data_IF_754924003268
#
_entry.id   IF_754924003268
#
_cell.length_a   1.000
_cell.length_b   1.000
_cell.length_c   1.000
_cell.angle_alpha   90.00
_cell.angle_beta   90.00
_cell.angle_gamma   90.00
#
_symmetry.space_group_name_H-M   'P 1'
#
loop_
_entity.id
_entity.type
_entity.pdbx_description
1 polymer ?
#
# COMPACT_ATOMS: atom_id res chain seq x y z
N UNK A 1 -9.43 8.17 42.57
CA UNK A 1 -8.53 8.00 41.41
C UNK A 1 -7.76 6.88 41.99
N UNK A 2 -7.53 5.75 41.93
CA UNK A 2 -6.19 5.50 42.81
C UNK A 2 -4.97 5.27 41.22
N UNK A 3 -4.07 5.26 41.08
CA UNK A 3 -2.56 5.24 40.07
C UNK A 3 -2.16 3.53 40.28
N UNK A 4 -2.65 3.42 38.66
CA UNK A 4 -1.43 1.54 38.15
C UNK A 4 -0.25 2.09 38.50
N UNK A 5 0.69 1.26 39.78
CA UNK A 5 1.78 1.77 40.11
C UNK A 5 2.58 0.68 39.11
N UNK A 6 2.07 -0.33 38.85
CA UNK A 6 3.02 -1.59 38.05
C UNK A 6 3.83 -0.59 37.04
N UNK A 7 4.64 -1.84 36.75
CA UNK A 7 5.88 -1.19 35.84
C UNK A 7 5.36 -2.09 34.42
N UNK A 8 5.28 -0.89 33.33
CA UNK A 8 4.73 -1.21 31.73
C UNK A 8 6.11 -1.73 31.35
N UNK A 9 6.41 -2.25 30.63
CA UNK A 9 7.43 -2.35 29.57
C UNK A 9 6.57 -2.53 29.07
N UNK A 10 7.49 -1.66 27.50
CA UNK A 10 6.73 -1.48 26.18
C UNK A 10 7.80 -1.79 24.90
N UNK A 11 7.18 -2.11 24.60
CA UNK A 11 8.37 -3.15 22.81
C UNK A 11 7.55 -2.32 21.84
N UNK A 12 8.84 -2.44 20.90
CA UNK A 12 8.46 -1.38 19.51
C UNK A 12 9.31 -1.84 18.84
N UNK A 13 8.64 -2.81 18.07
CA UNK A 13 9.57 -3.21 16.73
C UNK A 13 9.49 -2.37 15.46
N UNK A 14 10.43 -1.83 14.48
CA UNK A 14 10.05 -1.02 13.87
C UNK A 14 9.41 -1.69 12.51
N UNK A 15 8.85 -0.97 11.83
CA UNK A 15 8.51 -1.60 10.67
C UNK A 15 8.89 -0.69 9.87
N UNK A 16 9.57 -1.24 8.60
CA UNK A 16 10.41 -0.36 7.45
C UNK A 16 9.43 -0.72 6.29
N UNK A 17 8.89 0.08 5.46
CA UNK A 17 8.13 -0.30 4.75
C UNK A 17 8.83 -0.17 3.43
N UNK A 18 9.59 1.47 2.85
CA UNK A 18 9.85 1.77 2.24
C UNK A 18 11.79 1.17 2.30
N UNK A 19 12.09 0.53 0.83
CA UNK A 19 13.29 -0.48 1.21
C UNK A 19 14.74 0.08 0.14
N UNK A 20 14.26 1.73 -0.46
CA UNK A 20 15.53 2.21 -1.19
C UNK A 20 14.95 3.83 -0.44
N UNK A 21 16.03 4.70 -1.64
CA UNK A 21 16.52 5.98 -1.36
C UNK A 21 16.05 6.27 -2.28
N UNK A 22 15.72 5.81 -3.54
CA UNK A 22 15.32 6.59 -4.55
C UNK A 22 14.10 7.77 -4.65
N UNK A 23 14.06 8.53 -5.48
CA UNK A 23 12.81 9.71 -5.56
C UNK A 23 11.68 8.99 -6.11
N UNK A 24 10.80 9.44 -5.15
CA UNK A 24 8.93 8.62 -5.11
C UNK A 24 8.27 9.97 -5.94
N UNK A 25 7.06 9.06 -6.93
CA UNK A 25 6.06 9.85 -7.60
C UNK A 25 5.21 9.85 -7.22
N UNK A 26 4.77 10.55 -6.81
CA UNK A 26 3.00 10.80 -6.26
C UNK A 26 1.87 11.30 -6.95
N UNK A 27 0.52 10.66 -6.90
CA UNK A 27 -0.51 11.21 -7.35
C UNK A 27 -1.44 11.29 -6.21
N UNK A 28 -2.63 12.01 -6.52
CA UNK A 28 -3.49 12.03 -5.48
C UNK A 28 -4.72 11.38 -6.35
N UNK A 29 -6.08 10.77 -6.13
CA UNK A 29 -6.79 9.86 -6.29
C UNK A 29 -8.21 9.55 -5.34
N UNK A 30 -9.06 9.56 -5.36
CA UNK A 30 -10.32 9.20 -4.90
C UNK A 30 -10.21 7.64 -4.77
N UNK A 31 -10.79 6.99 -3.38
CA UNK A 31 -10.92 5.71 -3.23
C UNK A 31 -11.96 5.43 -3.63
N UNK A 32 -12.77 4.30 -4.59
CA UNK A 32 -13.71 3.92 -4.63
C UNK A 32 -14.26 3.04 -3.58
N UNK A 33 -13.39 2.68 -2.63
CA UNK A 33 -13.62 1.98 -1.45
C UNK A 33 -12.44 1.70 -0.24
N UNK A 34 -13.26 1.91 1.06
CA UNK A 34 -11.78 1.55 2.04
C UNK A 34 -10.09 1.11 1.67
N UNK A 35 -9.74 1.63 1.42
CA UNK A 35 -8.68 1.13 1.36
C UNK A 35 -7.31 1.14 2.29
N UNK A 36 -6.67 0.21 2.76
CA UNK A 36 -5.78 -0.02 3.57
C UNK A 36 -4.46 0.79 3.66
N UNK A 37 -3.50 0.84 4.11
CA UNK A 37 -2.11 1.20 4.22
C UNK A 37 -0.95 0.44 3.30
N UNK A 38 -0.46 0.58 2.39
CA UNK A 38 0.49 -0.12 1.67
C UNK A 38 -0.10 -1.49 0.52
N UNK A 39 -1.37 -0.82 0.52
CA UNK A 39 -1.99 -1.87 -0.47
C UNK A 39 -1.29 -1.25 -1.89
N UNK A 40 -1.42 -2.52 -2.66
CA UNK A 40 -1.50 -1.92 -4.51
C UNK A 40 -2.92 -2.09 -4.95
N UNK A 41 -2.92 -1.10 -5.42
CA UNK A 41 -3.82 -0.53 -5.89
C UNK A 41 -3.86 -0.55 -7.71
N UNK A 42 -5.48 -0.66 -8.14
CA UNK A 42 -5.82 -0.38 -9.82
C UNK A 42 -6.59 0.67 -9.73
N UNK A 43 -6.60 1.81 -11.41
CA UNK A 43 -8.08 2.41 -11.45
C UNK A 43 -9.11 1.64 -11.87
N UNK A 44 -10.12 1.81 -11.19
CA UNK A 44 -11.88 1.55 -11.49
C UNK A 44 -12.11 2.04 -12.93
N UNK A 45 -13.23 1.61 -13.50
CA UNK A 45 -13.80 2.27 -14.71
C UNK A 45 -14.22 4.06 -14.29
N UNK A 46 -14.43 4.26 -13.25
CA UNK A 46 -14.44 5.92 -13.05
C UNK A 46 -13.15 6.49 -12.19
N UNK A 47 -11.81 5.84 -12.94
CA UNK A 47 -10.57 6.47 -12.60
C UNK A 47 -10.14 6.56 -11.08
N UNK A 48 -11.08 6.08 -9.70
CA UNK A 48 -11.03 5.77 -8.57
C UNK A 48 -9.99 5.01 -8.08
N UNK A 49 -9.29 4.72 -7.34
CA UNK A 49 -8.58 4.00 -6.80
C UNK A 49 -9.07 2.46 -6.17
N UNK A 50 -9.11 1.45 -6.34
CA UNK A 50 -9.51 0.50 -6.38
C UNK A 50 -8.70 -1.05 -5.86
N UNK A 51 -9.11 -1.86 -4.55
CA UNK A 51 -7.99 -2.97 -4.69
C UNK A 51 -8.31 -3.67 -5.73
N UNK A 52 -6.92 -4.49 -5.88
CA UNK A 52 -6.62 -5.49 -6.79
C UNK A 52 -7.47 -7.11 -6.52
N UNK A 53 -7.91 -7.42 -7.57
CA UNK A 53 -8.52 -8.49 -7.49
C UNK A 53 -7.47 -9.93 -8.63
N UNK A 54 -8.27 -10.78 -8.29
CA UNK A 54 -7.43 -11.61 -9.46
C UNK A 54 -7.82 -11.31 -11.11
N UNK A 55 -8.87 -10.47 -11.13
CA UNK A 55 -9.43 -9.81 -12.43
C UNK A 55 -8.26 -8.73 -12.87
N UNK A 56 -7.64 -8.06 -11.94
CA UNK A 56 -7.33 -6.62 -12.37
C UNK A 56 -5.43 -6.68 -11.95
N UNK A 57 -5.38 -7.56 -11.22
CA UNK A 57 -3.46 -8.11 -11.09
C UNK A 57 -2.57 -7.21 -11.92
N UNK A 58 -2.87 -7.39 -13.17
CA UNK A 58 -1.86 -6.51 -14.32
C UNK A 58 -2.29 -5.62 -14.27
N UNK A 59 -3.27 -4.79 -13.99
CA UNK A 59 -3.81 -3.42 -14.28
C UNK A 59 -2.93 -2.22 -12.78
N UNK A 60 -2.30 -2.78 -12.35
CA UNK A 60 -1.41 -2.14 -10.85
C UNK A 60 -1.26 -0.51 -11.38
N UNK A 61 -2.04 0.09 -10.60
CA UNK A 61 -1.78 1.90 -10.95
C UNK A 61 -0.78 2.22 -9.81
N UNK A 62 -0.52 1.99 -8.73
CA UNK A 62 0.52 2.24 -7.76
C UNK A 62 0.05 1.71 -6.45
N UNK A 63 0.65 2.28 -5.15
CA UNK A 63 0.95 1.74 -3.89
C UNK A 63 0.47 3.00 -3.13
N UNK A 64 -0.76 2.54 -2.28
CA UNK A 64 -1.10 2.96 -1.01
C UNK A 64 0.18 3.49 0.31
N UNK A 65 0.60 4.74 1.01
CA UNK A 65 1.36 5.22 1.58
C UNK A 65 0.91 4.83 3.19
N UNK A 66 -1.27 4.94 3.19
CA UNK A 66 -1.42 5.08 4.08
C UNK A 66 -2.95 4.43 3.63
N UNK A 67 -3.74 4.17 4.39
CA UNK A 67 -5.04 3.77 4.86
C UNK A 67 -6.52 5.53 4.31
N UNK A 68 -6.71 5.27 3.12
CA UNK A 68 -7.93 6.33 2.53
C UNK A 68 -9.44 5.44 2.51
N UNK A 69 -10.03 6.19 3.15
CA UNK A 69 -11.21 6.04 3.35
C UNK A 69 -12.03 6.13 1.94
N UNK A 70 -13.52 5.28 2.14
CA UNK A 70 -14.57 5.48 0.52
C UNK A 70 -14.32 6.64 0.33
N UNK A 71 -14.38 7.34 -0.95
CA UNK A 71 -14.70 8.99 -1.21
C UNK A 71 -14.23 9.73 -0.86
N UNK A 72 -12.59 9.48 -0.03
CA UNK A 72 -11.76 10.61 0.15
C UNK A 72 -10.40 10.26 -0.77
N UNK A 73 -10.24 11.90 -1.00
CA UNK A 73 -8.69 11.57 -1.93
C UNK A 73 -7.43 10.82 -0.83
N UNK A 74 -6.57 10.51 -1.93
CA UNK A 74 -5.24 9.83 -1.07
C UNK A 74 -4.29 10.09 -1.84
N UNK A 75 -2.88 9.96 -1.41
CA UNK A 75 -2.15 9.96 -2.38
C UNK A 75 -1.75 8.45 -2.57
N UNK A 76 -0.98 8.33 -3.78
CA UNK A 76 -0.54 6.80 -4.10
C UNK A 76 1.04 7.09 -4.81
N UNK A 77 1.43 6.08 -4.38
CA UNK A 77 3.07 6.45 -5.03
C UNK A 77 3.15 5.44 -6.30
N UNK A 78 4.03 5.74 -7.21
CA UNK A 78 3.88 5.72 -8.41
C UNK A 78 5.23 4.75 -9.20
N UNK A 79 5.72 5.59 -8.28
CA UNK A 79 7.86 4.95 -7.78
C UNK A 79 8.13 4.48 -6.95
N UNK A 80 9.26 3.70 -6.78
CA UNK A 80 9.76 3.68 -5.17
C UNK A 80 10.29 1.82 -5.15
N UNK A 81 11.21 1.99 -4.26
CA UNK A 81 11.66 0.60 -4.09
C UNK A 81 11.14 0.16 -2.27
N UNK A 82 9.95 -1.37 -2.35
CA UNK A 82 9.63 -1.09 -1.21
C UNK A 82 9.77 -2.40 -0.21
N UNK A 83 9.55 -2.78 0.37
CA UNK A 83 9.59 -4.72 1.08
C UNK A 83 8.56 -5.59 0.60
N UNK A 84 8.91 -6.44 0.03
CA UNK A 84 7.41 -7.18 -0.48
C UNK A 84 6.42 -7.84 0.78
N UNK A 85 7.40 -8.47 1.89
CA UNK A 85 6.24 -8.84 2.65
C UNK A 85 5.78 -7.53 4.17
N UNK A 86 5.86 -6.70 3.48
CA UNK A 86 5.25 -5.09 3.81
C UNK A 86 3.94 -5.05 3.43
N UNK A 87 3.69 -5.29 1.98
CA UNK A 87 2.50 -5.07 1.46
C UNK A 87 1.15 -5.72 1.94
N UNK A 88 0.28 -5.10 2.15
CA UNK A 88 -1.24 -5.59 1.89
C UNK A 88 -2.10 -5.68 0.81
N UNK A 89 -1.74 -7.37 0.77
CA UNK A 89 -2.47 -8.46 -0.33
C UNK A 89 -3.83 -8.60 -0.22
N UNK A 90 -4.75 -8.50 -1.55
CA UNK A 90 -6.22 -9.17 -1.00
C UNK A 90 -5.84 -10.86 -0.62
N UNK A 91 -6.61 -11.14 -0.64
CA UNK A 91 -6.62 -12.56 0.06
C UNK A 91 -6.38 -13.73 -1.41
N UNK A 92 -5.15 -14.63 -0.62
CA UNK A 92 -4.88 -15.28 -2.22
C UNK A 92 -3.82 -15.05 -3.18
N UNK A 93 -3.69 -13.64 -3.01
CA UNK A 93 -2.71 -12.73 -3.98
C UNK A 93 -1.23 -12.97 -3.15
N UNK A 94 -0.22 -13.33 -3.93
CA UNK A 94 1.53 -13.16 -3.41
C UNK A 94 1.86 -11.66 -4.32
N UNK A 95 3.24 -11.43 -3.63
CA UNK A 95 3.98 -10.10 -4.47
C UNK A 95 4.16 -10.65 -5.85
N UNK A 96 4.33 -12.13 -5.90
CA UNK A 96 5.09 -12.36 -7.25
C UNK A 96 3.81 -12.36 -8.31
N UNK A 97 2.63 -12.23 -7.97
CA UNK A 97 1.35 -11.87 -8.87
C UNK A 97 1.43 -10.49 -9.69
N UNK A 98 1.91 -9.68 -9.01
CA UNK A 98 2.01 -8.33 -9.29
C UNK A 98 3.42 -7.85 -9.40
N UNK A 99 4.21 -8.44 -9.21
CA UNK A 99 5.59 -8.17 -9.48
C UNK A 99 5.99 -7.09 -10.61
N UNK A 100 5.58 -7.98 -11.84
CA UNK A 100 5.75 -7.73 -13.36
C UNK A 100 5.29 -5.89 -13.25
N UNK A 101 3.93 -6.07 -12.79
CA UNK A 101 2.88 -4.84 -13.24
C UNK A 101 3.62 -3.88 -12.69
N UNK A 102 3.89 -4.17 -11.52
CA UNK A 102 4.62 -3.16 -10.46
C UNK A 102 5.64 -2.63 -11.16
N UNK A 103 6.53 -3.38 -11.49
CA UNK A 103 7.97 -2.94 -12.25
C UNK A 103 8.08 -2.18 -13.64
N UNK A 104 6.59 -2.73 -14.05
CA UNK A 104 6.44 -1.51 -15.44
C UNK A 104 6.12 -0.27 -15.25
N UNK A 105 5.91 -0.04 -13.77
CA UNK A 105 5.22 1.20 -13.40
C UNK A 105 6.70 1.97 -12.34
N UNK A 106 7.69 1.66 -12.40
CA UNK A 106 8.65 1.84 -11.64
C UNK A 106 8.83 1.67 -10.75
N UNK A 107 7.57 0.69 -9.39
CA UNK A 107 7.85 0.28 -8.13
C UNK A 107 8.59 -1.21 -8.68
N UNK A 108 9.41 -1.14 -7.25
CA UNK A 108 10.64 -2.65 -7.34
C UNK A 108 10.43 -2.99 -5.81
N UNK A 109 9.89 -4.25 -5.97
CA UNK A 109 10.03 -5.32 -4.46
C UNK A 109 11.49 -5.43 -4.12
N UNK A 110 11.94 -5.41 -3.19
CA UNK A 110 12.43 -5.74 -1.96
C UNK A 110 12.61 -6.98 -1.26
#
# INVERSE_FOLDING_TARGET
MSMDLAVKTYRYDPHHFEAGVGPVNKAVKVAAADIPAHAPVALDGDGKLALLTADNKASVYGLTPDSIRADEEGPVWLTGEYFADSLVLPEGMTAADIEVALRNIGIFLK
#
